data_IF_678116395143
#
_entry.id   IF_678116395143
#
_cell.length_a   1.000
_cell.length_b   1.000
_cell.length_c   1.000
_cell.angle_alpha   90.00
_cell.angle_beta   90.00
_cell.angle_gamma   90.00
#
_symmetry.space_group_name_H-M   'P 1'
#
loop_
_entity.id
_entity.type
_entity.pdbx_description
1 polymer ?
#
# COMPACT_ATOMS: atom_id res chain seq x y z
N UNK A 1 19.18 5.41 12.11
CA UNK A 1 19.30 3.79 11.70
C UNK A 1 17.83 3.69 11.34
N UNK A 2 17.76 3.48 9.85
CA UNK A 2 16.16 2.47 9.75
C UNK A 2 15.93 1.81 10.54
N UNK A 3 15.10 1.43 11.19
CA UNK A 3 14.86 0.02 11.55
C UNK A 3 13.85 -0.81 10.69
N UNK A 4 14.86 -1.55 10.08
CA UNK A 4 14.42 -2.70 9.49
C UNK A 4 13.68 -4.04 10.26
N UNK A 5 12.63 -3.62 10.62
CA UNK A 5 12.10 -5.01 11.53
C UNK A 5 10.76 -4.69 10.76
N UNK A 6 9.94 -6.09 11.66
CA UNK A 6 8.30 -6.00 10.97
C UNK A 6 7.97 -6.87 12.14
N UNK A 7 6.90 -6.10 12.78
CA UNK A 7 6.22 -6.21 13.72
C UNK A 7 4.66 -7.11 13.07
N UNK A 8 4.73 -8.52 13.82
CA UNK A 8 3.39 -9.37 13.54
C UNK A 8 2.72 -10.03 14.91
N UNK A 9 1.16 -8.72 14.61
CA UNK A 9 0.28 -9.44 15.56
C UNK A 9 -0.19 -10.53 15.33
N UNK A 10 -0.57 -11.52 16.17
CA UNK A 10 -1.09 -12.81 16.28
C UNK A 10 -2.50 -12.70 16.67
N UNK A 11 -3.58 -12.57 16.13
CA UNK A 11 -5.13 -12.43 16.94
C UNK A 11 -5.41 -13.82 16.86
N UNK A 12 -4.79 -14.88 16.60
CA UNK A 12 -5.70 -16.25 16.59
C UNK A 12 -5.33 -16.54 18.26
N UNK A 13 -6.41 -17.24 18.54
CA UNK A 13 -6.63 -17.94 19.94
C UNK A 13 -5.65 -19.30 20.68
N UNK A 14 -5.45 -19.79 19.38
CA UNK A 14 -5.21 -21.48 19.74
C UNK A 14 -3.66 -21.64 18.74
N UNK A 15 -3.36 -20.98 17.72
CA UNK A 15 -2.61 -21.49 16.41
C UNK A 15 -1.49 -20.51 16.36
N UNK A 16 -0.49 -20.78 16.49
CA UNK A 16 1.03 -20.04 16.03
C UNK A 16 1.12 -19.48 14.44
N UNK A 17 1.57 -18.27 13.82
CA UNK A 17 1.68 -18.31 12.60
C UNK A 17 3.31 -19.26 12.14
N UNK A 18 3.31 -20.28 12.55
CA UNK A 18 5.30 -20.73 12.03
C UNK A 18 4.06 -21.40 11.33
N UNK A 19 3.06 -22.01 10.94
CA UNK A 19 2.63 -22.96 9.78
C UNK A 19 2.48 -21.95 8.58
N UNK A 20 2.75 -20.71 8.54
CA UNK A 20 2.14 -19.89 7.57
C UNK A 20 3.74 -19.22 6.73
N UNK A 21 3.84 -19.07 5.69
CA UNK A 21 4.59 -18.26 4.44
C UNK A 21 4.33 -17.23 4.68
N UNK A 22 5.69 -16.39 4.89
CA UNK A 22 5.68 -14.75 4.52
C UNK A 22 6.33 -14.56 3.47
N UNK A 23 5.63 -13.85 2.36
CA UNK A 23 6.89 -13.57 1.46
C UNK A 23 7.07 -11.60 1.56
N UNK A 24 8.29 -11.25 1.56
CA UNK A 24 8.48 -9.81 2.01
C UNK A 24 8.77 -9.55 0.38
N UNK A 25 8.17 -8.33 -0.32
CA UNK A 25 8.78 -7.67 -1.38
C UNK A 25 9.03 -6.14 -0.94
N UNK A 26 10.12 -5.63 -1.76
CA UNK A 26 10.33 -4.31 -1.74
C UNK A 26 9.96 -4.11 -2.90
N UNK A 27 9.18 -2.95 -3.30
CA UNK A 27 8.44 -2.64 -4.41
C UNK A 27 8.92 -1.01 -5.01
N UNK A 28 9.21 -1.00 -5.87
CA UNK A 28 10.33 0.02 -6.55
C UNK A 28 9.03 1.18 -7.77
N UNK A 29 8.66 1.92 -7.11
CA UNK A 29 7.81 2.86 -7.85
C UNK A 29 6.49 1.91 -7.97
N UNK A 30 6.30 0.55 -7.46
CA UNK A 30 5.58 -0.37 -7.26
C UNK A 30 5.52 -1.78 -8.34
N UNK A 31 6.62 -1.53 -8.95
CA UNK A 31 7.15 -3.00 -9.22
C UNK A 31 8.27 -3.54 -8.29
N UNK A 32 7.92 -4.92 -8.43
CA UNK A 32 8.90 -6.32 -7.39
C UNK A 32 10.14 -5.72 -7.82
N UNK A 33 10.94 -5.03 -6.91
CA UNK A 33 12.34 -5.36 -7.32
C UNK A 33 13.44 -6.33 -6.54
N UNK A 34 12.84 -6.53 -5.42
CA UNK A 34 13.61 -7.78 -4.44
C UNK A 34 12.60 -8.72 -3.58
N UNK A 35 12.28 -9.86 -3.48
CA UNK A 35 11.76 -11.09 -2.81
C UNK A 35 12.64 -11.24 -1.66
N UNK A 36 11.84 -12.20 -1.04
CA UNK A 36 12.10 -12.92 0.02
C UNK A 36 11.10 -13.60 0.75
N UNK A 37 11.59 -15.10 0.94
CA UNK A 37 10.47 -15.70 1.73
C UNK A 37 11.35 -16.38 3.04
N UNK A 38 9.98 -15.95 4.12
CA UNK A 38 10.53 -15.94 5.99
C UNK A 38 9.55 -17.15 6.01
N UNK A 39 9.81 -17.61 7.44
CA UNK A 39 8.75 -17.29 8.11
C UNK A 39 8.89 -17.02 9.34
N UNK A 40 8.34 -16.61 9.76
CA UNK A 40 7.71 -16.08 11.70
C UNK A 40 6.68 -16.34 11.98
N UNK A 41 7.21 -16.91 13.57
CA UNK A 41 6.64 -18.45 14.40
C UNK A 41 6.10 -16.64 15.70
N UNK A 42 5.14 -16.40 15.28
CA UNK A 42 4.44 -15.53 16.29
C UNK A 42 3.31 -16.64 17.19
N UNK A 43 3.51 -16.89 18.99
CA UNK A 43 2.52 -17.58 19.69
C UNK A 43 1.00 -16.91 19.48
N UNK A 44 -0.01 -18.06 19.63
CA UNK A 44 -1.16 -17.44 19.61
C UNK A 44 -0.90 -16.43 20.52
N UNK A 45 -2.43 -15.52 20.14
CA UNK A 45 -2.71 -14.37 21.31
C UNK A 45 -1.57 -13.52 21.84
N UNK A 46 -0.29 -13.21 20.75
CA UNK A 46 0.71 -12.11 21.08
C UNK A 46 1.22 -11.52 19.64
N UNK A 47 2.09 -10.64 20.09
CA UNK A 47 3.48 -10.16 19.01
C UNK A 47 4.80 -10.11 19.15
N UNK A 48 5.04 -10.22 17.96
CA UNK A 48 6.69 -10.35 18.08
C UNK A 48 7.29 -9.55 16.70
N UNK A 49 8.34 -9.01 17.02
CA UNK A 49 9.19 -8.11 16.33
C UNK A 49 10.74 -8.83 15.62
N UNK A 50 10.58 -8.86 14.06
CA UNK A 50 11.58 -9.93 13.65
C UNK A 50 12.56 -8.75 12.74
N UNK A 51 13.55 -8.61 12.72
CA UNK A 51 14.87 -8.12 12.21
C UNK A 51 14.33 -8.43 10.74
N UNK A 52 14.14 -7.69 9.44
CA UNK A 52 14.52 -7.68 7.87
C UNK A 52 15.52 -7.48 7.44
N UNK A 53 16.51 -8.24 6.87
CA UNK A 53 17.29 -7.61 5.81
C UNK A 53 16.91 -7.89 4.57
N UNK A 54 17.19 -6.37 3.58
CA UNK A 54 17.23 -6.24 2.25
C UNK A 54 18.49 -5.56 1.57
N UNK A 55 18.75 -6.21 0.28
CA UNK A 55 19.90 -4.84 -0.23
C UNK A 55 19.94 -3.88 -0.12
N UNK A 56 20.91 -2.77 0.41
CA UNK A 56 21.17 -1.41 0.62
C UNK A 56 21.19 -0.63 -0.79
N UNK A 57 21.23 -1.88 -1.66
CA UNK A 57 21.64 -1.06 -2.89
C UNK A 57 20.53 -0.98 -4.15
N UNK A 58 18.89 -0.88 -2.98
CA UNK A 58 17.53 -0.67 -3.71
C UNK A 58 17.53 0.86 -3.06
N UNK A 59 18.18 1.15 -1.88
CA UNK A 59 17.82 2.72 -1.66
C UNK A 59 18.37 3.37 -2.49
N UNK A 60 19.45 3.60 -3.94
CA UNK A 60 19.75 3.96 -4.68
C UNK A 60 19.29 3.37 -6.11
N UNK A 61 18.05 2.97 -6.04
CA UNK A 61 17.54 2.95 -7.07
C UNK A 61 16.75 4.24 -7.49
N UNK A 62 16.60 4.49 -8.79
CA UNK A 62 15.86 5.69 -8.98
C UNK A 62 14.67 5.86 -9.05
N UNK A 63 14.35 5.71 -8.10
CA UNK A 63 12.82 5.53 -7.90
C UNK A 63 12.10 6.17 -6.65
N UNK A 64 11.16 6.81 -6.69
CA UNK A 64 10.61 7.73 -6.40
C UNK A 64 9.58 7.34 -4.89
N UNK A 65 9.74 6.24 -4.94
CA UNK A 65 9.05 5.58 -3.79
C UNK A 65 9.56 3.77 -3.49
N UNK A 66 9.87 3.42 -2.04
CA UNK A 66 10.09 2.37 -1.83
C UNK A 66 9.25 1.54 -0.98
N UNK A 67 8.50 0.56 -0.91
CA UNK A 67 7.59 0.25 -0.01
C UNK A 67 8.08 -1.40 -0.09
N UNK A 68 7.66 -1.29 1.24
CA UNK A 68 8.09 -3.04 2.15
C UNK A 68 6.73 -3.34 1.64
N UNK A 69 6.30 -4.80 1.45
CA UNK A 69 5.27 -5.26 1.36
C UNK A 69 5.66 -6.52 2.19
N UNK A 70 4.79 -7.25 3.07
CA UNK A 70 4.65 -8.18 4.13
C UNK A 70 3.44 -9.01 3.65
N UNK A 71 3.23 -10.22 2.71
CA UNK A 71 2.23 -11.21 2.85
C UNK A 71 2.08 -12.88 3.13
N UNK A 72 1.43 -12.68 4.33
CA UNK A 72 1.40 -14.36 4.89
C UNK A 72 0.54 -14.89 4.05
N UNK A 73 1.04 -16.00 4.18
CA UNK A 73 0.28 -17.31 2.78
C UNK A 73 0.08 -18.08 3.52
N UNK A 74 -0.62 -19.49 2.88
CA UNK A 74 -1.11 -20.92 3.11
C UNK A 74 0.73 -21.31 2.59
N UNK A 75 1.28 -21.89 3.67
CA UNK A 75 2.43 -22.81 3.16
C UNK A 75 1.76 -24.02 2.22
N UNK A 76 0.50 -24.87 2.99
CA UNK A 76 -0.11 -25.89 2.44
C UNK A 76 -1.55 -25.93 2.06
N UNK A 77 -1.98 -26.53 1.13
CA UNK A 77 -3.35 -26.38 0.41
C UNK A 77 -4.26 -26.59 1.43
N UNK A 78 -5.43 -26.18 1.62
CA UNK A 78 -6.58 -26.46 2.75
C UNK A 78 -7.56 -27.07 2.14
N UNK A 79 -8.69 -27.19 2.39
CA UNK A 79 -10.14 -27.57 1.96
C UNK A 79 -10.76 -26.30 1.20
N UNK A 80 -10.46 -25.26 1.70
CA UNK A 80 -11.03 -24.23 1.21
C UNK A 80 -10.25 -23.24 0.38
N UNK A 81 -8.75 -23.48 0.42
CA UNK A 81 -7.81 -22.16 -0.72
C UNK A 81 -6.76 -23.86 -0.45
N UNK A 82 -6.26 -23.41 -1.92
CA UNK A 82 -4.71 -23.85 -2.28
C UNK A 82 -3.74 -22.88 -2.12
N UNK A 83 -2.61 -23.51 -1.80
CA UNK A 83 -0.90 -23.05 -1.18
C UNK A 83 -1.24 -21.94 -1.81
N UNK A 84 -0.44 -20.89 -0.80
CA UNK A 84 0.15 -19.59 -1.65
C UNK A 84 -0.83 -18.72 -1.11
N UNK A 85 -2.18 -19.23 -1.10
CA UNK A 85 -3.29 -18.38 -0.89
C UNK A 85 -3.10 -17.20 0.34
N UNK A 86 -3.84 -15.82 -0.20
CA UNK A 86 -2.96 -14.67 0.73
C UNK A 86 -4.34 -14.36 2.12
N UNK A 87 -3.50 -14.45 3.01
CA UNK A 87 -4.26 -14.43 4.59
C UNK A 87 -4.54 -13.25 4.72
N UNK A 88 -3.23 -12.34 4.91
CA UNK A 88 -3.29 -11.02 5.23
C UNK A 88 -1.80 -10.41 4.64
N UNK A 89 -1.92 -8.79 4.50
CA UNK A 89 -0.60 -8.38 3.77
C UNK A 89 -0.77 -6.99 4.84
N UNK A 90 0.40 -6.09 4.71
CA UNK A 90 0.91 -5.18 5.18
C UNK A 90 1.51 -4.30 4.25
N UNK A 91 1.52 -3.18 4.71
CA UNK A 91 2.58 -2.38 3.77
C UNK A 91 3.29 -1.09 4.39
N UNK A 92 4.68 -0.84 4.04
CA UNK A 92 4.88 1.00 4.84
C UNK A 92 5.61 1.08 3.83
N UNK A 93 6.05 2.32 3.59
CA UNK A 93 6.87 3.06 3.03
C UNK A 93 8.47 2.94 3.84
N UNK A 94 9.69 2.80 2.88
CA UNK A 94 10.63 2.27 3.21
C UNK A 94 11.63 3.33 3.16
N UNK A 95 11.61 3.98 1.73
CA UNK A 95 12.39 5.02 1.64
C UNK A 95 11.38 5.75 0.51
N UNK A 96 11.11 7.06 0.37
CA UNK A 96 10.43 8.13 -0.58
C UNK A 96 11.36 8.99 -0.49
N UNK A 97 11.62 9.58 -1.92
CA UNK A 97 12.76 10.84 -1.89
C UNK A 97 11.89 11.92 -2.31
N UNK A 98 10.19 11.83 -3.37
CA UNK A 98 9.57 13.01 -3.98
C UNK A 98 8.78 13.16 -2.63
N UNK A 99 8.68 14.13 -2.54
CA UNK A 99 7.26 14.87 -1.74
C UNK A 99 6.53 15.52 -3.15
N UNK A 100 4.99 14.57 -3.08
CA UNK A 100 5.01 14.97 -4.39
C UNK A 100 4.71 16.72 -4.28
N UNK A 101 5.58 17.14 -5.54
CA UNK A 101 5.26 18.39 -6.16
C UNK A 101 3.94 18.61 -6.06
N UNK A 102 3.52 19.74 -5.52
CA UNK A 102 2.14 20.50 -5.35
C UNK A 102 2.23 20.76 -7.04
N UNK A 103 1.45 19.95 -7.61
CA UNK A 103 0.71 19.49 -9.01
C UNK A 103 0.33 21.93 -9.24
N UNK A 104 0.55 22.42 -9.99
CA UNK A 104 0.48 23.73 -9.92
C UNK A 104 -0.75 23.25 -10.78
N UNK A 105 -2.45 24.34 -10.17
CA UNK A 105 -3.39 24.10 -11.17
C UNK A 105 -3.03 24.18 -12.96
N UNK A 106 -3.62 24.16 -13.30
CA UNK A 106 -3.47 23.85 -14.45
C UNK A 106 -3.83 25.75 -14.89
N UNK A 107 -3.45 26.26 -15.89
CA UNK A 107 -3.67 27.77 -15.83
C UNK A 107 -4.88 28.33 -16.01
N UNK A 108 -5.72 27.23 -17.05
CA UNK A 108 -7.06 27.30 -17.30
C UNK A 108 -8.31 26.54 -16.37
N UNK A 109 -7.43 25.98 -14.74
CA UNK A 109 -7.74 25.90 -13.91
C UNK A 109 -8.87 26.58 -13.00
N UNK A 110 -10.23 26.30 -12.98
CA UNK A 110 -11.28 26.97 -12.62
C UNK A 110 -11.54 26.15 -11.53
N UNK A 111 -11.90 26.54 -10.15
CA UNK A 111 -12.36 26.23 -8.93
C UNK A 111 -13.60 26.82 -8.36
N UNK A 112 -15.20 25.79 -8.11
CA UNK A 112 -16.21 26.81 -7.94
C UNK A 112 -16.61 26.01 -6.53
N UNK A 113 -16.78 26.75 -5.63
CA UNK A 113 -17.34 26.46 -4.28
C UNK A 113 -18.73 26.77 -3.72
N UNK A 114 -19.68 25.49 -3.80
CA UNK A 114 -20.76 25.92 -3.91
C UNK A 114 -20.96 25.47 -1.98
N UNK A 115 -22.91 25.51 -1.59
CA UNK A 115 -23.02 25.28 -0.33
C UNK A 115 -23.01 24.37 -0.21
N UNK A 116 -23.40 23.10 -1.13
CA UNK A 116 -23.41 22.03 -1.02
C UNK A 116 -22.34 20.91 -1.96
N UNK A 117 -21.63 21.12 -2.97
CA UNK A 117 -20.65 21.02 -4.17
C UNK A 117 -19.63 21.95 -3.69
N UNK A 118 -18.34 21.14 -4.18
CA UNK A 118 -17.54 21.87 -4.79
C UNK A 118 -16.88 21.20 -5.63
N UNK A 119 -16.54 21.99 -7.11
CA UNK A 119 -16.66 21.64 -8.55
C UNK A 119 -14.72 22.09 -8.55
N UNK A 120 -13.97 21.67 -9.50
CA UNK A 120 -13.05 21.41 -10.63
C UNK A 120 -12.63 21.11 -11.89
N UNK A 121 -12.28 22.31 -12.48
CA UNK A 121 -12.32 22.18 -14.09
C UNK A 121 -10.95 22.93 -14.86
N UNK A 122 -10.62 22.32 -15.62
CA UNK A 122 -9.33 22.40 -16.03
C UNK A 122 -8.53 21.53 -16.92
N UNK A 123 -7.76 21.69 -18.35
CA UNK A 123 -7.33 20.76 -18.89
C UNK A 123 -8.06 19.36 -19.32
N UNK A 124 -8.96 19.87 -19.63
CA UNK A 124 -10.11 18.30 -20.03
C UNK A 124 -10.62 17.55 -19.13
N UNK A 125 -10.14 17.86 -17.78
CA UNK A 125 -10.80 17.44 -16.68
C UNK A 125 -12.00 18.22 -15.54
N UNK A 126 -13.02 17.21 -15.07
CA UNK A 126 -13.92 18.23 -14.50
C UNK A 126 -14.18 17.31 -13.28
N UNK A 127 -14.26 17.83 -12.15
CA UNK A 127 -14.33 17.01 -10.70
C UNK A 127 -15.75 17.33 -9.84
N UNK A 128 -15.93 16.72 -9.63
CA UNK A 128 -17.08 17.46 -8.64
C UNK A 128 -17.39 16.44 -7.24
N UNK A 129 -17.34 17.08 -6.40
CA UNK A 129 -17.40 17.11 -4.63
C UNK A 129 -18.73 17.09 -4.09
N UNK A 130 -19.03 16.05 -3.76
CA UNK A 130 -20.13 16.15 -2.60
C UNK A 130 -19.30 17.27 -1.44
N UNK A 131 -19.92 18.12 -0.52
CA UNK A 131 -19.35 18.62 0.88
C UNK A 131 -19.88 18.28 2.06
N UNK A 132 -21.48 18.11 1.73
CA UNK A 132 -22.28 17.23 2.59
C UNK A 132 -22.30 15.60 3.22
N UNK A 133 -21.97 15.09 1.91
CA UNK A 133 -21.71 13.66 1.98
C UNK A 133 -20.50 13.27 1.87
N UNK A 134 -18.98 14.19 1.79
CA UNK A 134 -17.67 13.55 1.88
C UNK A 134 -18.08 12.76 0.58
N UNK A 135 -16.98 13.49 -0.86
CA UNK A 135 -16.66 12.15 -1.49
C UNK A 135 -17.15 12.67 -2.78
N UNK A 136 -16.45 12.07 -3.80
CA UNK A 136 -16.40 12.35 -5.79
C UNK A 136 -18.30 12.41 -6.01
N UNK A 137 -18.58 12.82 -6.51
CA UNK A 137 -19.44 12.51 -7.21
C UNK A 137 -19.83 12.51 -8.45
N UNK A 138 -18.52 13.01 -9.52
CA UNK A 138 -18.65 12.44 -10.71
C UNK A 138 -17.05 13.08 -11.45
N UNK A 139 -16.30 12.56 -11.98
CA UNK A 139 -14.84 12.84 -12.32
C UNK A 139 -15.40 12.36 -14.14
N UNK A 140 -14.92 13.97 -14.70
CA UNK A 140 -14.39 13.43 -16.38
C UNK A 140 -13.63 13.79 -16.51
N UNK A 141 -13.19 13.03 -17.76
CA UNK A 141 -11.97 13.44 -18.25
C UNK A 141 -12.43 13.43 -20.22
N UNK A 142 -11.90 14.17 -21.04
CA UNK A 142 -12.47 14.40 -22.34
C UNK A 142 -13.42 14.21 -22.85
N UNK A 143 -14.66 14.64 -21.76
CA UNK A 143 -15.77 13.87 -22.42
C UNK A 143 -16.69 13.36 -21.57
N UNK A 144 -15.41 12.26 -21.01
CA UNK A 144 -16.23 10.59 -20.76
C UNK A 144 -15.78 10.80 -19.14
N UNK A 145 -17.18 9.93 -19.05
CA UNK A 145 -17.40 10.64 -16.92
C UNK A 145 -17.00 9.10 -16.46
N UNK A 146 -16.35 8.21 -15.49
CA UNK A 146 -16.18 7.23 -14.86
C UNK A 146 -16.46 7.07 -14.01
#
# INVERSE_FOLDING_TARGET
MTDRSVSIKNDNLFISTGGYQFVLRILADGEPVWQSERRFDVPADSACTFDVEWPVDLYRANANELVLEVSQRLAEATDWAPAGYELAFGQTVVAGTKAAEDAALPADGIVTVGRWNAGVQGSGREILLSRTQGGLVSYTFDGHEF
#
